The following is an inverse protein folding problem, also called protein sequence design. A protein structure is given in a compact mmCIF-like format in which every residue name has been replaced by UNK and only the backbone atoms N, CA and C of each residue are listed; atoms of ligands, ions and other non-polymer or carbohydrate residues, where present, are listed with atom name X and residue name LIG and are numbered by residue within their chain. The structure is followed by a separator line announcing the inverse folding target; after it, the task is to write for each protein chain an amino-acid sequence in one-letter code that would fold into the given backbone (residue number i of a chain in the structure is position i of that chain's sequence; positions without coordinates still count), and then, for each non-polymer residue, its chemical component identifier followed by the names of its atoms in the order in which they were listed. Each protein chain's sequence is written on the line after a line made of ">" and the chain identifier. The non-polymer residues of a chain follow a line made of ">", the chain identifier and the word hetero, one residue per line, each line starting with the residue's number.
data_IF_621832132118
#
_entry.id   IF_621832132118
#
_cell.length_a   1.000
_cell.length_b   1.000
_cell.length_c   1.000
_cell.angle_alpha   90.00
_cell.angle_beta   90.00
_cell.angle_gamma   90.00
#
_symmetry.space_group_name_H-M   'P 1'
#
loop_
_entity.id
_entity.type
_entity.pdbx_description
1 polymer ?
#
# COMPACT_ATOMS: atom_id res chain seq x y z
N UNK A 1 -29.95 9.13 18.30
CA UNK A 1 -28.90 8.09 18.18
C UNK A 1 -29.41 7.49 17.09
N UNK A 2 -28.64 7.59 16.61
CA UNK A 2 -28.64 6.39 15.04
C UNK A 2 -27.39 6.11 14.30
N UNK A 3 -26.77 5.31 14.89
CA UNK A 3 -25.08 4.99 14.60
C UNK A 3 -26.09 5.09 12.74
N UNK A 4 -25.05 5.72 12.17
CA UNK A 4 -24.72 5.34 10.24
C UNK A 4 -23.64 4.40 10.12
N UNK A 5 -24.10 2.92 10.77
CA UNK A 5 -22.98 2.38 10.14
C UNK A 5 -23.09 2.40 8.59
N UNK A 6 -22.34 2.79 7.78
CA UNK A 6 -21.99 2.98 6.41
C UNK A 6 -20.78 2.41 6.30
N UNK A 7 -20.89 1.59 5.60
CA UNK A 7 -19.46 0.22 5.23
C UNK A 7 -18.89 1.06 4.36
N UNK A 8 -19.51 2.26 3.32
CA UNK A 8 -18.10 2.58 2.27
C UNK A 8 -17.54 3.67 2.97
N UNK A 9 -17.49 4.00 4.49
CA UNK A 9 -16.67 4.92 5.33
C UNK A 9 -15.50 3.83 5.95
N UNK A 10 -15.21 2.62 5.62
CA UNK A 10 -14.56 1.45 6.29
C UNK A 10 -13.37 1.86 4.53
N UNK A 11 -14.02 1.81 3.51
CA UNK A 11 -12.86 1.10 2.14
C UNK A 11 -12.60 2.72 1.86
N UNK A 12 -13.09 3.54 2.08
CA UNK A 12 -12.26 5.17 1.97
C UNK A 12 -10.87 5.52 2.74
N UNK A 13 -10.49 4.79 3.32
CA UNK A 13 -9.10 5.15 3.91
C UNK A 13 -7.98 4.37 3.22
N UNK A 14 -7.97 3.43 2.50
CA UNK A 14 -7.01 2.58 2.43
C UNK A 14 -6.41 3.52 0.92
N UNK A 15 -5.19 3.62 0.90
CA UNK A 15 -4.76 4.53 -0.08
C UNK A 15 -2.78 3.25 -0.32
N UNK A 16 -3.13 2.52 -1.67
CA UNK A 16 -2.22 1.80 -2.09
C UNK A 16 -0.85 2.75 -2.63
N UNK A 17 -1.28 3.83 -3.22
CA UNK A 17 -0.21 4.79 -3.36
C UNK A 17 0.60 5.61 -1.96
N UNK A 18 0.00 5.44 -0.23
CA UNK A 18 0.54 5.27 0.56
C UNK A 18 1.44 4.38 1.21
N UNK A 19 1.11 3.40 0.89
CA UNK A 19 1.46 2.11 1.22
C UNK A 19 3.64 2.12 0.72
N UNK A 20 4.18 1.92 1.68
CA UNK A 20 5.78 1.96 1.55
C UNK A 20 6.22 -0.13 1.16
N UNK A 21 7.35 0.45 -0.07
CA UNK A 21 7.55 -0.85 0.07
C UNK A 21 8.29 -2.42 1.44
N UNK A 22 8.31 -2.10 2.73
CA UNK A 22 8.98 -2.45 3.60
C UNK A 22 7.41 -3.28 4.08
N UNK A 23 6.50 -2.14 4.14
CA UNK A 23 4.58 -2.94 4.50
C UNK A 23 4.26 -4.13 3.88
N UNK A 24 4.61 -4.14 2.69
CA UNK A 24 4.13 -5.23 1.44
C UNK A 24 5.13 -6.25 1.80
N UNK A 25 6.16 -6.08 2.37
CA UNK A 25 7.61 -7.68 2.53
C UNK A 25 6.74 -7.76 3.50
N UNK A 26 6.61 -7.44 5.11
CA UNK A 26 6.26 -7.78 5.95
C UNK A 26 4.63 -8.31 5.81
N UNK A 27 3.90 -7.67 5.22
CA UNK A 27 2.19 -8.44 5.06
C UNK A 27 2.90 -9.68 4.37
N UNK A 28 3.40 -9.69 3.07
CA UNK A 28 3.90 -10.77 2.81
C UNK A 28 4.91 -12.04 3.32
N UNK A 29 5.22 -11.72 4.93
CA UNK A 29 5.68 -12.67 5.60
C UNK A 29 7.75 -12.49 5.18
N UNK A 30 8.17 -11.65 4.30
CA UNK A 30 9.33 -12.18 3.60
C UNK A 30 10.06 -11.37 4.41
N UNK A 31 9.36 -10.04 5.24
CA UNK A 31 10.90 -9.41 6.35
C UNK A 31 10.04 -9.47 7.67
N UNK A 32 10.48 -9.52 8.76
CA UNK A 32 9.82 -9.01 10.06
C UNK A 32 10.00 -7.42 9.95
N UNK A 33 9.75 -6.77 11.18
CA UNK A 33 9.72 -5.57 11.42
C UNK A 33 11.17 -5.12 11.78
N UNK A 34 11.83 -5.89 13.07
CA UNK A 34 13.07 -6.07 12.87
C UNK A 34 14.12 -5.81 12.02
N UNK A 35 14.17 -6.23 11.22
CA UNK A 35 14.76 -6.44 9.56
C UNK A 35 14.38 -5.26 9.11
N UNK A 36 13.70 -4.79 8.53
CA UNK A 36 12.88 -3.26 8.35
C UNK A 36 13.59 -2.07 8.86
N UNK A 37 13.77 -2.29 10.41
CA UNK A 37 13.87 -1.37 11.49
C UNK A 37 15.75 -1.43 10.38
N UNK A 38 16.38 -2.13 10.61
CA UNK A 38 17.79 -2.64 10.51
C UNK A 38 18.22 -2.09 9.14
N UNK A 39 17.42 -2.27 8.17
CA UNK A 39 17.36 -1.97 7.01
C UNK A 39 17.44 -0.61 6.61
N UNK A 40 16.69 0.11 7.32
CA UNK A 40 16.29 1.74 7.50
C UNK A 40 17.20 2.40 7.87
N UNK A 41 18.35 1.63 9.15
CA UNK A 41 19.30 1.96 9.82
C UNK A 41 20.63 2.05 8.90
N UNK A 42 20.87 1.18 7.99
CA UNK A 42 21.33 1.20 7.02
C UNK A 42 21.68 1.71 5.85
N UNK A 43 20.19 2.25 5.66
CA UNK A 43 20.10 3.10 4.62
C UNK A 43 20.36 4.23 4.65
N UNK A 44 20.62 5.18 6.06
CA UNK A 44 20.98 6.42 6.52
C UNK A 44 22.26 6.24 6.32
N UNK A 45 22.71 5.26 6.48
CA UNK A 45 24.62 4.95 7.18
C UNK A 45 25.22 4.86 5.67
N UNK A 46 24.48 4.29 4.68
CA UNK A 46 25.40 3.62 3.22
C UNK A 46 24.48 4.70 2.66
N UNK A 47 23.62 5.34 2.11
CA UNK A 47 22.77 6.26 1.15
C UNK A 47 22.30 4.81 0.04
N UNK A 48 22.71 3.71 0.15
CA UNK A 48 22.14 2.50 -0.75
C UNK A 48 20.32 2.58 -0.34
N UNK A 49 20.01 1.72 -1.29
CA UNK A 49 18.30 1.69 -1.53
C UNK A 49 18.00 1.26 -0.64
N UNK A 50 16.65 0.63 -0.05
CA UNK A 50 15.96 -0.25 1.15
C UNK A 50 15.96 -1.58 0.29
N UNK A 51 15.52 -1.91 -0.73
CA UNK A 51 15.87 -2.99 -1.97
C UNK A 51 17.12 -3.85 -1.98
N UNK A 52 18.51 -2.90 -2.49
CA UNK A 52 19.46 -3.46 -2.68
C UNK A 52 20.35 -3.46 -1.10
N UNK A 53 20.22 -3.10 -0.31
CA UNK A 53 20.41 -3.55 1.32
C UNK A 53 19.61 -5.16 1.55
N UNK A 54 18.32 -4.73 1.75
CA UNK A 54 17.78 -6.29 1.99
C UNK A 54 18.15 -7.50 0.81
N UNK A 55 18.87 -7.20 -0.24
CA UNK A 55 19.16 -8.07 -1.23
C UNK A 55 20.57 -8.45 -0.63
N UNK A 56 21.59 -7.25 -0.39
CA UNK A 56 22.84 -7.74 0.11
C UNK A 56 23.00 -8.05 1.28
N UNK A 57 21.97 -8.23 2.34
CA UNK A 57 22.22 -8.59 3.91
C UNK A 57 21.88 -10.54 3.53
N UNK A 58 20.93 -10.66 2.03
CA UNK A 58 20.59 -12.54 1.48
C UNK A 58 19.47 -12.63 2.48
N UNK A 59 18.30 -11.22 3.27
CA UNK A 59 17.18 -11.77 3.24
C UNK A 59 16.30 -11.57 1.98
N UNK A 60 16.48 -10.74 1.64
CA UNK A 60 15.55 -11.34 -0.04
C UNK A 60 16.47 -11.39 -1.24
N UNK A 61 15.89 -12.21 -1.95
CA UNK A 61 16.34 -12.33 -3.60
C UNK A 61 16.29 -11.13 -4.17
N UNK A 62 16.78 -10.99 -5.11
CA UNK A 62 16.48 -9.75 -6.15
C UNK A 62 14.78 -10.03 -7.43
N UNK A 63 15.10 -11.46 -7.30
CA UNK A 63 14.12 -11.45 -8.27
C UNK A 63 12.37 -11.63 -7.28
N UNK A 64 12.58 -11.60 -6.06
CA UNK A 64 11.52 -11.74 -5.05
C UNK A 64 11.38 -10.25 -4.80
N UNK A 65 12.44 -9.10 -4.84
CA UNK A 65 11.84 -8.04 -4.68
C UNK A 65 10.79 -7.13 -5.86
N UNK A 66 11.67 -7.75 -6.92
CA UNK A 66 11.49 -7.08 -8.27
C UNK A 66 9.97 -7.87 -8.54
N UNK A 67 9.65 -9.33 -8.33
CA UNK A 67 8.57 -9.47 -8.25
C UNK A 67 7.80 -8.45 -7.60
N UNK A 68 7.51 -8.15 -5.97
CA UNK A 68 6.79 -7.54 -5.29
C UNK A 68 6.90 -5.91 -5.48
N UNK A 69 8.06 -5.22 -6.16
CA UNK A 69 7.61 -4.01 -6.78
C UNK A 69 7.22 -3.71 -7.76
N UNK A 70 7.06 -4.76 -8.83
CA UNK A 70 6.68 -4.17 -10.05
C UNK A 70 5.44 -4.94 -10.28
N UNK A 71 4.72 -6.46 -9.64
CA UNK A 71 3.88 -6.95 -10.08
C UNK A 71 2.48 -6.63 -9.40
N UNK A 72 2.85 -7.10 -7.78
CA UNK A 72 1.97 -6.74 -6.16
C UNK A 72 1.58 -5.19 -6.49
N UNK A 73 2.50 -4.63 -5.84
CA UNK A 73 2.02 -2.95 -5.97
C UNK A 73 1.67 -2.19 -7.41
N UNK A 74 1.91 -2.40 -8.76
CA UNK A 74 1.17 -2.05 -9.84
C UNK A 74 -0.12 -2.51 -9.92
N UNK A 75 -0.58 -3.82 -9.58
CA UNK A 75 -2.07 -4.30 -9.67
C UNK A 75 -2.48 -3.87 -8.89
N UNK A 76 -2.15 -3.80 -7.26
CA UNK A 76 -2.70 -2.51 -6.10
C UNK A 76 -2.93 -1.29 -6.20
N UNK A 77 -2.19 -0.76 -6.82
CA UNK A 77 -2.26 0.68 -7.10
C UNK A 77 -3.03 0.62 -8.49
N UNK A 78 -3.19 0.14 -9.51
CA UNK A 78 -4.21 -0.38 -10.57
C UNK A 78 -5.58 -0.23 -10.20
N UNK A 79 -5.44 -1.49 -9.07
CA UNK A 79 -6.85 -1.62 -8.63
C UNK A 79 -7.50 -0.67 -8.01
N UNK A 80 -6.89 0.31 -6.93
CA UNK A 80 -6.84 1.19 -6.14
C UNK A 80 -7.27 2.45 -6.66
N UNK A 81 -7.50 3.06 -8.09
CA UNK A 81 -8.38 4.09 -8.20
C UNK A 81 -9.17 4.36 -7.68
N UNK A 82 -9.52 5.08 -6.73
CA UNK A 82 -10.80 5.47 -6.02
C UNK A 82 -11.68 5.31 -7.03
N UNK A 83 -12.79 4.88 -6.81
CA UNK A 83 -14.49 5.29 -7.39
C UNK A 83 -14.26 6.72 -7.04
N UNK A 84 -13.86 7.22 -8.69
CA UNK A 84 -13.74 8.44 -8.72
C UNK A 84 -14.65 9.39 -8.27
N UNK A 85 -13.43 10.36 -8.11
CA UNK A 85 -14.85 11.78 -7.04
C UNK A 85 -15.82 11.82 -7.91
N UNK A 86 -15.99 11.53 -9.10
CA UNK A 86 -17.03 11.54 -10.04
C UNK A 86 -18.44 10.61 -9.84
N UNK A 87 -17.71 9.34 -9.36
CA UNK A 87 -18.69 8.35 -9.01
C UNK A 87 -19.39 8.30 -7.68
N UNK A 88 -18.70 9.14 -6.90
CA UNK A 88 -19.08 9.19 -5.58
C UNK A 88 -20.39 10.13 -5.53
N UNK A 89 -19.93 11.20 -6.62
CA UNK A 89 -20.88 12.51 -6.58
C UNK A 89 -22.13 12.33 -7.47
N UNK A 90 -21.98 11.62 -8.51
CA UNK A 90 -23.05 11.36 -8.99
C UNK A 90 -23.87 10.08 -8.47
N UNK A 91 -23.07 9.31 -7.54
CA UNK A 91 -24.18 8.83 -6.48
C UNK A 91 -24.78 9.70 -5.61
N UNK A 92 -24.44 11.08 -4.98
CA UNK A 92 -25.19 11.47 -4.08
C UNK A 92 -26.06 12.59 -4.93
N UNK A 93 -25.92 12.73 -6.38
CA UNK A 93 -26.71 14.05 -7.18
C UNK A 93 -28.56 12.54 -7.33
N UNK A 94 -27.79 11.45 -7.61
CA UNK A 94 -28.88 10.52 -7.48
C UNK A 94 -29.98 10.70 -6.37
N UNK A 95 -29.41 10.10 -5.36
CA UNK A 95 -30.42 11.19 -3.87
C UNK A 95 -30.89 11.84 -4.10
N UNK A 96 -30.63 13.02 -4.70
CA UNK A 96 -31.10 13.93 -4.40
C UNK A 96 -32.58 14.52 -5.10
N UNK A 97 -32.45 13.68 -6.81
CA UNK A 97 -33.69 13.84 -7.55
C UNK A 97 -35.11 13.37 -6.92
N UNK A 98 -34.59 12.23 -5.82
CA UNK A 98 -35.87 11.25 -5.49
C UNK A 98 -36.70 12.07 -4.25
N UNK A 99 -36.50 13.35 -4.08
CA UNK A 99 -36.84 13.90 -2.87
C UNK A 99 -37.97 15.40 -3.99
#
# INVERSE_FOLDING_TARGET
>A
MLTSNNPSSFMLRYDPHSKRIGSYLIDAGLLTEAQVDVILSDQVSTGMKFGEIAVMRGWLSQKTLDFISTKVMEIERGLGEPLSQEFVEMQKFRKRKAR
#
